data_IF_025599741088
#
_entry.id   IF_025599741088
#
_cell.length_a   1.000
_cell.length_b   1.000
_cell.length_c   1.000
_cell.angle_alpha   90.00
_cell.angle_beta   90.00
_cell.angle_gamma   90.00
#
_symmetry.space_group_name_H-M   'P 1'
#
loop_
_entity.id
_entity.type
_entity.pdbx_description
1 polymer ?
#
# COMPACT_ATOMS: atom_id res chain seq x y z
N UNK A 1 49.61 18.14 -3.07
CA UNK A 1 48.01 18.56 -3.08
C UNK A 1 47.01 17.78 -3.77
N UNK A 2 46.70 16.23 -3.95
CA UNK A 2 45.84 15.94 -5.10
C UNK A 2 44.41 16.03 -4.42
N UNK A 3 43.65 17.15 -5.55
CA UNK A 3 42.36 16.76 -5.59
C UNK A 3 41.76 15.30 -5.86
N UNK A 4 41.21 14.87 -4.98
CA UNK A 4 40.16 14.03 -6.00
C UNK A 4 38.83 14.50 -6.35
N UNK A 5 38.33 14.06 -7.36
CA UNK A 5 36.98 14.31 -8.19
C UNK A 5 36.02 13.35 -7.58
N UNK A 6 35.03 13.57 -7.93
CA UNK A 6 34.01 13.36 -7.06
C UNK A 6 33.33 11.89 -7.86
N UNK A 7 32.93 10.82 -7.84
CA UNK A 7 32.59 9.68 -8.45
C UNK A 7 31.30 10.26 -8.39
N UNK A 8 30.19 10.04 -9.58
CA UNK A 8 29.11 10.16 -9.87
C UNK A 8 28.20 9.04 -10.27
N UNK A 9 27.71 8.92 -8.76
CA UNK A 9 26.63 7.42 -8.74
C UNK A 9 25.55 7.87 -10.05
N UNK A 10 25.55 6.78 -11.23
CA UNK A 10 24.63 6.64 -12.22
C UNK A 10 23.56 5.38 -11.40
N UNK A 11 22.39 6.12 -11.28
CA UNK A 11 21.36 5.09 -10.65
C UNK A 11 20.82 4.78 -12.21
N UNK A 12 21.20 3.68 -12.74
CA UNK A 12 20.57 3.31 -14.06
C UNK A 12 19.39 2.73 -13.63
N UNK A 13 17.97 3.61 -13.78
CA UNK A 13 16.88 2.63 -13.44
C UNK A 13 16.54 2.11 -14.97
N UNK A 14 16.65 1.06 -15.16
CA UNK A 14 16.02 -0.27 -16.05
C UNK A 14 14.05 -0.38 -15.92
N UNK A 15 13.34 0.59 -16.27
CA UNK A 15 12.06 0.55 -16.14
C UNK A 15 12.00 -0.47 -17.72
N UNK A 16 11.55 -1.78 -17.20
CA UNK A 16 11.17 -3.21 -18.20
C UNK A 16 9.73 -2.61 -18.35
N UNK A 17 9.34 -2.48 -19.78
CA UNK A 17 7.75 -2.51 -20.30
C UNK A 17 7.61 -3.98 -20.24
N UNK A 18 6.50 -3.82 -19.32
CA UNK A 18 5.53 -4.73 -18.23
C UNK A 18 4.42 -4.90 -19.01
N UNK A 19 3.95 -5.43 -20.09
CA UNK A 19 2.77 -5.45 -21.21
C UNK A 19 1.52 -5.96 -19.90
N UNK A 20 0.45 -4.29 -19.81
CA UNK A 20 -0.28 -5.21 -18.70
C UNK A 20 -1.54 -5.39 -20.17
N UNK A 21 -1.65 -6.79 -20.39
CA UNK A 21 -2.52 -7.77 -20.55
C UNK A 21 -3.24 -8.35 -19.68
N UNK A 22 -4.63 -8.37 -19.76
CA UNK A 22 -5.65 -8.67 -18.56
C UNK A 22 -5.51 -9.68 -18.71
N UNK A 23 -5.35 -10.31 -17.23
CA UNK A 23 -5.95 -11.86 -16.68
C UNK A 23 -5.46 -11.87 -15.32
N UNK A 24 -6.71 -11.12 -14.47
CA UNK A 24 -6.70 -11.95 -13.35
C UNK A 24 -7.39 -13.01 -12.92
N UNK A 25 -6.63 -14.31 -13.51
CA UNK A 25 -7.16 -15.47 -13.60
C UNK A 25 -6.58 -16.21 -12.57
N UNK A 26 -6.82 -16.61 -11.28
CA UNK A 26 -6.57 -17.74 -10.39
C UNK A 26 -5.11 -18.20 -10.40
N UNK A 27 -4.26 -17.48 -9.41
CA UNK A 27 -3.76 -17.77 -8.47
C UNK A 27 -4.07 -18.42 -7.24
N UNK A 28 -5.02 -19.48 -7.77
CA UNK A 28 -5.26 -20.56 -6.74
C UNK A 28 -4.14 -21.19 -6.47
N UNK A 29 -3.34 -21.04 -5.78
CA UNK A 29 -2.06 -21.71 -5.20
C UNK A 29 -2.03 -22.07 -4.14
N UNK A 30 -2.39 -23.86 -3.51
CA UNK A 30 -2.48 -23.70 -1.95
C UNK A 30 -1.39 -23.53 -1.01
N UNK A 31 -1.85 -22.38 -0.48
CA UNK A 31 -1.05 -22.43 0.61
C UNK A 31 -1.84 -23.90 1.44
N UNK A 32 -1.22 -24.96 1.52
CA UNK A 32 -1.36 -25.71 2.82
C UNK A 32 -0.84 -25.10 3.99
N UNK A 33 -1.40 -24.53 4.41
CA UNK A 33 -1.25 -24.28 6.00
C UNK A 33 -0.22 -25.13 7.16
N UNK A 34 1.03 -25.04 6.37
CA UNK A 34 2.10 -25.56 7.24
C UNK A 34 2.17 -24.30 8.69
N UNK A 35 0.93 -25.20 9.74
CA UNK A 35 1.26 -24.60 11.20
C UNK A 35 2.15 -24.55 11.52
N UNK A 36 3.53 -24.38 11.15
CA UNK A 36 5.02 -24.08 11.43
C UNK A 36 4.29 -23.33 13.10
N UNK A 37 4.13 -24.66 14.39
CA UNK A 37 4.52 -24.49 15.49
C UNK A 37 5.59 -23.17 15.63
N UNK A 38 5.38 -21.77 15.85
CA UNK A 38 6.51 -20.77 15.84
C UNK A 38 6.92 -20.68 17.35
N UNK A 39 6.73 -22.02 18.24
CA UNK A 39 6.77 -21.51 19.30
C UNK A 39 8.36 -22.05 20.60
N UNK A 40 9.63 -22.28 19.34
CA UNK A 40 10.87 -22.02 20.02
C UNK A 40 12.29 -22.00 19.27
N UNK A 41 11.49 -21.32 18.24
CA UNK A 41 12.95 -21.02 17.03
C UNK A 41 13.67 -19.82 17.29
N UNK A 42 14.76 -19.34 17.71
CA UNK A 42 15.19 -17.69 17.68
C UNK A 42 15.11 -16.98 16.90
N UNK A 43 14.01 -16.51 16.83
CA UNK A 43 13.28 -15.30 16.13
C UNK A 43 14.33 -14.88 15.36
N UNK A 44 14.47 -14.50 13.82
CA UNK A 44 15.45 -13.70 13.48
C UNK A 44 15.46 -12.38 13.45
N UNK A 45 16.39 -11.80 13.25
CA UNK A 45 16.22 -10.19 13.00
C UNK A 45 15.74 -9.86 11.98
N UNK A 46 14.70 -9.00 12.24
CA UNK A 46 13.71 -8.61 11.00
C UNK A 46 14.93 -7.85 9.40
N UNK A 47 15.50 -8.02 8.84
CA UNK A 47 16.24 -7.15 7.82
C UNK A 47 15.29 -6.31 6.68
N UNK A 48 14.19 -6.82 6.62
CA UNK A 48 12.81 -6.01 5.47
C UNK A 48 11.34 -6.02 6.28
N UNK A 49 10.25 -5.71 5.44
CA UNK A 49 9.33 -5.41 5.57
C UNK A 49 8.69 -5.75 4.12
N UNK A 50 7.44 -6.25 4.30
CA UNK A 50 6.53 -6.49 2.91
C UNK A 50 5.50 -5.69 3.47
N UNK A 51 4.64 -5.33 2.31
CA UNK A 51 3.99 -4.54 2.21
C UNK A 51 2.44 -4.89 1.50
N UNK A 52 1.40 -6.13 1.60
CA UNK A 52 -0.04 -5.67 0.75
C UNK A 52 -0.97 -5.21 1.50
N UNK A 53 -1.85 -4.73 0.00
CA UNK A 53 -2.89 -3.98 0.54
C UNK A 53 -4.16 -3.71 -0.22
N UNK A 54 -4.97 -3.84 0.04
CA UNK A 54 -6.46 -3.84 -1.28
C UNK A 54 -7.90 -3.11 -0.36
N UNK A 55 -8.45 -2.90 -1.17
CA UNK A 55 -9.60 -1.82 -0.93
C UNK A 55 -9.94 -2.88 -0.40
N UNK A 56 -10.86 -2.31 0.99
CA UNK A 56 -11.80 -3.59 2.03
C UNK A 56 -13.19 -2.68 2.02
N UNK A 57 -14.06 -3.82 2.10
CA UNK A 57 -15.38 -3.35 2.53
C UNK A 57 -15.68 -4.23 3.84
N UNK A 58 -15.86 -3.39 5.00
CA UNK A 58 -16.02 -4.00 6.17
C UNK A 58 -17.46 -4.63 6.57
N UNK A 59 -18.62 -3.55 6.01
CA UNK A 59 -20.13 -4.08 5.75
C UNK A 59 -19.93 -4.75 4.21
N UNK A 60 -21.01 -5.65 4.62
CA UNK A 60 -21.36 -6.23 3.07
C UNK A 60 -22.00 -5.94 1.88
N UNK A 61 -22.71 -4.88 2.27
CA UNK A 61 -23.92 -4.31 1.93
C UNK A 61 -23.15 -2.20 1.31
N UNK A 62 -21.77 -1.87 1.87
CA UNK A 62 -21.72 -0.70 1.93
C UNK A 62 -20.52 -0.22 0.81
N UNK A 63 -20.77 0.76 0.52
CA UNK A 63 -19.16 1.20 -0.28
C UNK A 63 -17.90 0.91 0.46
N UNK A 64 -17.19 0.45 -0.39
CA UNK A 64 -15.27 0.57 0.55
C UNK A 64 -15.05 1.50 1.53
N UNK A 65 -15.16 0.71 3.06
CA UNK A 65 -14.97 1.90 3.89
C UNK A 65 -13.58 2.35 4.04
N UNK A 66 -12.63 1.33 3.83
CA UNK A 66 -10.85 1.99 3.44
C UNK A 66 -10.26 0.78 3.01
N UNK A 67 -8.45 0.47 3.52
CA UNK A 67 -8.11 -0.44 2.96
C UNK A 67 -7.63 -1.46 4.02
N UNK A 68 -7.52 -2.26 3.50
CA UNK A 68 -6.77 -3.51 4.58
C UNK A 68 -5.61 -3.74 4.34
N UNK A 69 -4.35 -3.35 5.33
CA UNK A 69 -2.88 -4.00 4.92
C UNK A 69 -2.56 -4.80 5.46
N UNK A 70 -1.76 -5.37 5.03
CA UNK A 70 -1.24 -6.90 5.63
C UNK A 70 0.43 -6.73 5.41
N UNK A 71 0.89 -6.72 6.70
CA UNK A 71 2.59 -6.18 6.97
C UNK A 71 3.19 -7.41 7.67
N UNK A 72 4.37 -8.39 7.21
CA UNK A 72 5.19 -9.30 7.24
C UNK A 72 6.41 -8.22 7.62
N UNK A 73 6.74 -8.71 9.05
CA UNK A 73 8.49 -8.92 9.03
C UNK A 73 9.05 -9.97 8.75
N UNK A 74 10.55 -9.69 7.63
CA UNK A 74 11.16 -10.90 7.15
C UNK A 74 12.49 -10.90 7.47
N UNK A 75 13.45 -11.89 8.00
CA UNK A 75 14.76 -11.91 8.52
C UNK A 75 15.65 -12.33 6.94
N UNK A 76 16.76 -12.51 7.13
CA UNK A 76 17.49 -12.45 6.02
C UNK A 76 17.50 -13.28 4.84
N UNK A 77 16.64 -14.43 5.58
CA UNK A 77 16.38 -15.72 4.70
C UNK A 77 14.43 -15.55 4.06
N UNK A 78 14.34 -14.37 4.11
CA UNK A 78 13.35 -14.82 4.09
C UNK A 78 11.64 -14.90 5.17
N UNK A 79 11.88 -15.19 5.93
CA UNK A 79 10.70 -16.07 6.93
C UNK A 79 10.59 -14.82 8.40
N UNK A 80 9.46 -15.67 8.25
CA UNK A 80 8.73 -14.39 9.31
C UNK A 80 9.04 -14.17 10.50
N UNK A 81 9.26 -12.90 10.94
CA UNK A 81 9.89 -12.45 11.67
C UNK A 81 9.01 -11.38 12.77
N UNK A 82 8.67 -11.92 13.51
CA UNK A 82 7.06 -11.33 14.46
C UNK A 82 7.87 -10.97 15.57
N UNK A 83 8.12 -9.10 15.45
CA UNK A 83 8.05 -8.18 16.49
C UNK A 83 7.48 -7.45 16.70
N UNK A 84 7.63 -6.70 18.27
CA UNK A 84 6.65 -6.08 18.47
C UNK A 84 7.28 -4.75 17.47
N UNK A 85 6.34 -3.93 17.82
CA UNK A 85 6.63 -3.11 16.34
C UNK A 85 5.25 -1.82 16.32
N UNK A 86 5.88 -0.55 15.72
CA UNK A 86 4.76 0.32 15.25
C UNK A 86 4.79 0.89 13.76
N UNK A 87 3.79 1.01 13.39
CA UNK A 87 3.88 1.33 11.88
C UNK A 87 3.08 2.19 11.71
N UNK A 88 3.47 3.59 10.44
CA UNK A 88 3.50 4.69 10.39
C UNK A 88 2.94 4.27 8.72
N UNK A 89 1.61 4.54 7.96
CA UNK A 89 0.50 4.29 6.80
C UNK A 89 0.80 5.46 6.13
N UNK A 90 1.31 5.87 5.05
CA UNK A 90 0.83 7.33 4.10
C UNK A 90 0.26 6.62 2.85
N UNK A 91 -0.84 6.74 2.52
CA UNK A 91 -1.65 6.73 1.45
C UNK A 91 -1.91 8.32 0.54
N UNK A 92 -0.79 8.21 -0.47
CA UNK A 92 -0.66 9.74 -1.66
C UNK A 92 -1.44 8.65 -3.04
N UNK A 93 -2.55 9.83 -3.23
CA UNK A 93 -3.43 9.29 -4.26
C UNK A 93 -2.75 9.92 -5.59
N UNK A 94 -2.46 9.01 -6.60
CA UNK A 94 -2.30 9.31 -7.43
C UNK A 94 -3.49 9.36 -9.13
N UNK A 95 -2.71 10.18 -9.69
CA UNK A 95 -3.07 10.53 -11.52
C UNK A 95 -2.49 10.18 -12.21
N UNK A 96 -3.52 10.14 -13.25
CA UNK A 96 -2.54 9.81 -14.80
C UNK A 96 -1.71 11.00 -15.18
N UNK A 97 -0.58 11.05 -15.54
CA UNK A 97 0.03 12.40 -16.00
C UNK A 97 -0.83 12.97 -17.39
N UNK A 98 -1.00 14.16 -17.59
CA UNK A 98 -1.64 14.67 -18.98
C UNK A 98 -1.11 13.74 -20.17
N UNK A 99 0.22 13.20 -20.33
CA UNK A 99 0.16 12.73 -21.54
C UNK A 99 -0.05 10.79 -21.70
N UNK A 100 -0.41 10.89 -19.92
CA UNK A 100 -1.07 9.19 -19.66
C UNK A 100 0.04 8.39 -19.32
N UNK A 101 1.22 8.74 -19.89
CA UNK A 101 2.84 7.05 -19.43
C UNK A 101 3.46 7.10 -18.31
N UNK A 102 2.55 7.78 -17.28
CA UNK A 102 3.28 7.69 -16.07
C UNK A 102 2.10 7.84 -14.91
N UNK A 103 2.43 7.85 -13.60
CA UNK A 103 1.27 8.34 -12.88
C UNK A 103 2.61 9.10 -11.48
N UNK A 104 1.63 10.74 -11.43
CA UNK A 104 2.00 11.43 -10.70
C UNK A 104 1.26 11.87 -9.48
N UNK A 105 1.83 12.25 -8.14
CA UNK A 105 0.63 12.10 -6.86
C UNK A 105 0.12 13.40 -7.12
N UNK A 106 -0.98 13.00 -6.87
CA UNK A 106 -2.48 14.18 -6.83
C UNK A 106 -2.10 15.01 -6.11
N UNK A 107 -2.08 16.14 -6.10
CA UNK A 107 -1.88 17.05 -5.44
C UNK A 107 -3.34 16.98 -4.37
N UNK A 108 -2.71 17.16 -3.46
CA UNK A 108 -3.99 16.83 -2.13
C UNK A 108 -3.20 16.46 -1.13
N UNK A 109 -4.45 15.91 0.02
CA UNK A 109 -3.75 15.48 1.93
C UNK A 109 -3.69 14.08 1.24
N UNK A 110 -2.39 14.11 1.89
CA UNK A 110 -1.81 12.49 2.15
C UNK A 110 -2.52 12.22 3.35
N UNK A 111 -3.14 11.02 3.39
CA UNK A 111 -3.70 10.44 4.36
C UNK A 111 -2.45 9.82 5.27
N UNK A 112 -2.46 9.53 6.57
CA UNK A 112 -1.47 9.13 7.54
C UNK A 112 -2.36 8.42 8.82
N UNK A 113 -1.65 7.27 9.28
CA UNK A 113 -2.14 6.50 10.27
C UNK A 113 -0.70 6.05 11.37
N UNK A 114 -1.34 6.13 12.40
CA UNK A 114 -0.49 5.09 13.10
C UNK A 114 -1.45 3.97 13.66
N UNK A 115 -0.41 2.84 14.08
CA UNK A 115 -0.85 1.70 14.69
C UNK A 115 0.36 1.15 15.33
N UNK A 116 0.17 0.04 15.93
CA UNK A 116 0.77 -1.00 16.82
C UNK A 116 0.33 -2.27 15.58
N UNK A 117 1.81 -2.87 16.31
CA UNK A 117 1.34 -4.25 15.04
C UNK A 117 1.28 -5.40 15.68
N UNK A 118 0.15 -6.05 15.44
CA UNK A 118 0.03 -7.12 15.95
C UNK A 118 -0.07 -8.09 15.01
N UNK A 119 1.37 -9.25 15.13
CA UNK A 119 1.13 -10.16 14.18
C UNK A 119 0.39 -11.32 15.00
N UNK A 120 -0.62 -11.78 13.77
CA UNK A 120 -1.01 -13.44 13.84
C UNK A 120 0.19 -14.65 13.73
N UNK A 121 -0.64 -15.90 13.75
CA UNK A 121 0.19 -17.13 13.88
C UNK A 121 0.76 -17.57 12.82
N UNK A 122 0.60 -16.80 11.62
CA UNK A 122 1.27 -16.78 10.62
C UNK A 122 2.64 -15.51 10.34
N UNK A 123 2.71 -14.64 11.12
CA UNK A 123 3.57 -13.36 11.17
C UNK A 123 3.09 -12.50 10.31
N UNK A 124 1.48 -12.49 10.03
CA UNK A 124 0.81 -10.94 9.35
C UNK A 124 0.72 -10.53 10.75
N UNK A 125 0.81 -9.11 10.29
CA UNK A 125 0.02 -8.12 10.85
C UNK A 125 -1.21 -7.28 10.12
N UNK A 126 -2.69 -8.23 10.21
CA UNK A 126 -3.21 -6.83 9.37
C UNK A 126 -3.91 -5.78 9.88
N UNK A 127 -4.22 -4.84 9.53
CA UNK A 127 -4.18 -3.44 9.75
C UNK A 127 -5.43 -2.83 9.43
N UNK A 128 -6.45 -2.22 10.05
CA UNK A 128 -7.52 -1.42 9.45
C UNK A 128 -7.29 -0.18 8.87
N UNK A 129 -7.30 0.71 7.77
CA UNK A 129 -6.93 1.63 7.24
C UNK A 129 -8.13 2.58 6.98
N UNK A 130 -9.15 3.43 7.67
CA UNK A 130 -10.34 3.93 7.72
C UNK A 130 -10.09 5.15 6.54
N UNK A 131 -10.89 5.03 5.26
CA UNK A 131 -10.72 6.12 3.71
C UNK A 131 -11.44 7.39 5.26
N UNK A 132 -12.11 7.54 5.66
CA UNK A 132 -12.58 8.79 6.89
C UNK A 132 -11.76 9.05 8.26
N UNK A 133 -10.41 9.62 8.04
CA UNK A 133 -9.98 10.30 8.95
C UNK A 133 -11.35 11.26 9.78
N UNK A 134 -11.98 10.99 10.92
CA UNK A 134 -12.67 11.74 11.19
C UNK A 134 -12.35 13.24 11.23
N UNK A 135 -13.16 13.72 10.15
CA UNK A 135 -13.23 15.22 9.83
C UNK A 135 -13.77 15.97 11.08
N UNK A 136 -13.33 17.11 12.28
CA UNK A 136 -14.31 17.44 13.26
C UNK A 136 -14.87 17.79 12.07
N UNK A 137 -16.33 17.83 12.59
CA UNK A 137 -17.16 17.97 12.13
C UNK A 137 -17.35 20.05 12.51
N UNK A 138 -16.70 20.52 11.59
CA UNK A 138 -16.48 22.05 11.93
C UNK A 138 -16.52 22.57 10.30
N UNK A 139 -17.80 23.59 10.08
CA UNK A 139 -17.72 24.47 9.65
C UNK A 139 -17.26 25.03 8.49
N UNK A 140 -17.66 25.52 7.78
CA UNK A 140 -17.45 25.67 6.11
C UNK A 140 -17.53 25.34 4.83
N UNK A 141 -19.15 25.29 4.26
CA UNK A 141 -18.90 25.23 2.36
C UNK A 141 -17.66 25.75 2.12
N UNK A 142 -16.97 24.72 1.58
CA UNK A 142 -16.29 24.70 0.12
C UNK A 142 -17.16 24.50 -1.00
N UNK A 143 -17.40 25.59 -2.46
CA UNK A 143 -18.35 25.89 -3.18
C UNK A 143 -17.56 24.50 -3.97
N UNK A 144 -18.89 23.44 -4.17
CA UNK A 144 -18.83 22.05 -4.90
C UNK A 144 -19.05 22.46 -6.60
N UNK A 145 -18.80 23.22 -6.76
CA UNK A 145 -18.39 23.43 -8.20
C UNK A 145 -17.41 23.29 -8.67
N UNK A 146 -16.14 23.02 -8.62
CA UNK A 146 -14.72 23.11 -9.30
C UNK A 146 -14.24 21.87 -8.86
N UNK A 147 -14.98 20.92 -7.67
CA UNK A 147 -14.91 19.42 -7.99
C UNK A 147 -15.55 18.70 -9.00
N UNK A 148 -15.89 19.07 -9.90
CA UNK A 148 -17.27 18.14 -11.11
C UNK A 148 -15.88 17.55 -11.95
N UNK A 149 -15.03 18.62 -12.31
CA UNK A 149 -13.86 18.55 -13.38
C UNK A 149 -13.08 17.98 -12.99
N UNK A 150 -12.55 17.70 -11.87
CA UNK A 150 -11.07 17.46 -11.64
C UNK A 150 -10.95 15.42 -11.32
N UNK A 151 -9.91 14.98 -12.50
CA UNK A 151 -9.44 13.96 -12.62
C UNK A 151 -9.77 12.92 -11.29
N UNK A 152 -10.96 11.76 -10.92
CA UNK A 152 -10.96 11.29 -10.15
C UNK A 152 -9.40 9.86 -9.34
N UNK A 153 -8.74 10.57 -8.65
CA UNK A 153 -7.24 9.15 -8.40
C UNK A 153 -8.07 7.88 -8.27
N UNK A 154 -7.74 7.17 -8.90
CA UNK A 154 -8.07 5.55 -9.23
C UNK A 154 -6.88 5.10 -8.33
N UNK A 155 -5.80 5.32 -8.32
CA UNK A 155 -4.92 4.63 -7.67
C UNK A 155 -4.39 5.48 -6.98
N UNK A 156 -3.60 4.58 -6.14
CA UNK A 156 -2.76 5.40 -4.63
C UNK A 156 -1.66 4.74 -4.62
N UNK A 157 -0.75 5.13 -4.02
CA UNK A 157 0.74 4.29 -3.19
C UNK A 157 0.81 4.30 -1.88
N UNK A 158 0.51 2.98 -1.37
CA UNK A 158 0.26 3.30 0.55
C UNK A 158 2.25 3.21 0.62
N UNK A 159 2.64 3.42 1.54
CA UNK A 159 4.21 3.78 2.20
C UNK A 159 3.68 3.02 3.37
N UNK A 160 4.31 2.32 3.68
CA UNK A 160 4.48 1.85 5.59
C UNK A 160 6.30 1.74 5.90
N UNK A 161 6.10 2.81 7.11
CA UNK A 161 7.17 2.77 7.76
C UNK A 161 7.36 2.09 8.88
N UNK A 162 7.80 1.07 9.48
CA UNK A 162 7.55 0.05 10.73
C UNK A 162 9.23 0.18 11.45
N UNK A 163 8.78 1.19 12.68
CA UNK A 163 9.59 1.35 13.40
C UNK A 163 9.54 -0.03 14.82
N UNK A 164 10.91 -1.13 14.44
CA UNK A 164 11.26 -1.97 15.46
C UNK A 164 12.22 -1.67 16.40
N UNK A 165 11.97 -1.57 17.75
CA UNK A 165 13.31 -1.14 18.71
C UNK A 165 14.54 -1.35 18.50
N UNK A 166 14.84 -2.96 18.26
CA UNK A 166 16.12 -3.19 18.24
C UNK A 166 16.57 -3.47 16.25
N UNK A 167 15.94 -3.00 15.25
CA UNK A 167 16.17 -3.11 14.05
C UNK A 167 16.45 -1.49 13.43
N UNK A 168 15.47 -0.54 13.49
CA UNK A 168 15.15 0.32 12.74
C UNK A 168 14.20 0.96 12.44
N UNK A 169 14.02 1.67 10.94
CA UNK A 169 13.20 1.91 11.02
C UNK A 169 12.89 1.03 9.26
N UNK A 170 12.12 -0.40 9.11
CA UNK A 170 12.11 -0.54 7.49
C UNK A 170 11.11 0.36 6.78
N UNK A 171 11.41 0.08 5.92
CA UNK A 171 10.02 0.85 4.82
C UNK A 171 9.58 -0.09 3.29
N UNK A 172 7.96 -0.12 3.17
CA UNK A 172 8.02 -0.86 1.70
C UNK A 172 6.52 0.43 1.29
N UNK A 173 6.47 -0.42 0.33
CA UNK A 173 5.30 0.17 -0.76
C UNK A 173 4.48 -0.51 -1.38
N UNK A 174 3.20 -0.21 -1.56
CA UNK A 174 2.53 -0.61 -2.33
C UNK A 174 1.36 -0.29 -3.24
N UNK A 175 0.84 -0.69 -3.92
CA UNK A 175 0.01 -0.04 -5.04
C UNK A 175 -1.23 -0.76 -4.78
N UNK A 176 -2.02 0.74 -4.82
CA UNK A 176 -3.29 0.13 -4.55
C UNK A 176 -4.57 0.87 -5.02
N UNK A 177 -5.31 0.13 -5.30
CA UNK A 177 -7.03 1.10 -5.76
C UNK A 177 -7.44 2.38 -4.96
N UNK A 178 -7.80 3.20 -5.20
CA UNK A 178 -8.22 4.53 -4.47
C UNK A 178 -9.90 4.50 -4.62
N UNK A 179 -10.20 4.03 -5.70
CA UNK A 179 -12.02 3.80 -5.65
C UNK A 179 -12.20 2.29 -6.43
N UNK A 180 -13.33 2.02 -5.89
CA UNK A 180 -13.55 0.71 -7.06
C UNK A 180 -13.91 1.19 -8.25
N UNK A 181 -13.53 0.11 -9.29
CA UNK A 181 -13.88 0.36 -10.72
C UNK A 181 -14.94 0.54 -11.03
N UNK A 182 -15.57 1.37 -11.45
CA UNK A 182 -17.03 1.41 -11.73
C UNK A 182 -17.51 0.55 -12.88
N UNK A 183 -18.30 -0.35 -12.65
CA UNK A 183 -19.05 -1.37 -13.38
C UNK A 183 -19.21 -0.31 -14.48
N UNK A 184 -18.94 -0.70 -15.78
CA UNK A 184 -19.93 0.34 -16.66
C UNK A 184 -20.30 -0.58 -17.54
N UNK A 185 -21.56 -1.33 -17.46
CA UNK A 185 -22.58 -1.71 -18.22
C UNK A 185 -22.26 -1.72 -19.75
N UNK A 186 -21.32 -2.96 -20.07
CA UNK A 186 -21.23 -3.07 -21.55
C UNK A 186 -22.16 -3.21 -22.65
N UNK A 187 -23.22 -3.48 -21.88
CA UNK A 187 -24.16 -3.90 -22.39
C UNK A 187 -24.67 -3.13 -23.30
N UNK A 188 -24.65 -1.81 -23.37
CA UNK A 188 -25.12 -0.46 -23.90
C UNK A 188 -24.79 -0.15 -25.21
N UNK A 189 -23.62 -0.86 -25.64
CA UNK A 189 -23.10 -0.55 -27.05
C UNK A 189 -23.91 -1.71 -28.63
N UNK A 190 -25.02 -1.96 -28.12
CA UNK A 190 -25.69 -2.52 -29.21
C UNK A 190 -27.07 -2.41 -29.64
N UNK A 191 -27.10 -1.22 -30.12
CA UNK A 191 -28.34 -0.54 -31.28
C UNK A 191 -27.82 0.19 -32.25
#
# INVERSE_FOLDING_TARGET
MIRSAPSSFKIASSFGRVAVGGLCLLSLMSQAAVAQDFSQGVVGRPTHATLEACLANWDRDAESDGWRAQVMLLDKHSRPAPLRAHATFELVARVPSPDRTHYVDAPGKTMRWWKQLEFNAAGVAEVQLPKRVAEPRGLLGQSSRAKRFAPRPRWAVLRVRVSVPTVGVLESVAPVAFAEPLLVDSDSLGR
#
